data_IF_704054163229
#
_entry.id   IF_704054163229
#
_cell.length_a   1.000
_cell.length_b   1.000
_cell.length_c   1.000
_cell.angle_alpha   90.00
_cell.angle_beta   90.00
_cell.angle_gamma   90.00
#
_symmetry.space_group_name_H-M   'P 1'
#
loop_
_entity.id
_entity.type
_entity.pdbx_description
1 polymer ?
#
# COMPACT_ATOMS: atom_id res chain seq x y z
N UNK A 1 13.52 2.07 6.52
CA UNK A 1 13.33 3.20 7.40
C UNK A 1 13.79 4.61 6.30
N UNK A 2 15.34 4.46 6.77
CA UNK A 2 16.04 6.02 5.98
C UNK A 2 15.60 6.10 5.10
N UNK A 3 15.50 5.62 4.07
CA UNK A 3 15.25 5.69 2.57
C UNK A 3 13.44 6.79 2.46
N UNK A 4 12.77 6.55 3.65
CA UNK A 4 10.99 6.68 3.83
C UNK A 4 11.58 8.28 4.38
N UNK A 5 12.41 8.53 5.24
CA UNK A 5 12.77 9.63 5.81
C UNK A 5 13.44 10.67 5.16
N UNK A 6 14.25 10.61 4.24
CA UNK A 6 15.20 11.14 3.40
C UNK A 6 13.61 11.53 2.02
N UNK A 7 12.79 10.57 1.66
CA UNK A 7 11.75 10.97 0.27
C UNK A 7 10.87 11.81 1.35
N UNK A 8 10.32 11.95 2.44
CA UNK A 8 8.83 12.71 2.97
C UNK A 8 9.39 14.02 3.42
N UNK A 9 10.82 14.53 2.76
CA UNK A 9 11.18 15.62 2.78
C UNK A 9 10.48 16.51 1.43
N UNK A 10 10.34 16.20 0.50
CA UNK A 10 9.78 16.00 -0.40
C UNK A 10 8.56 15.52 -1.37
N UNK A 11 8.20 14.50 -0.88
CA UNK A 11 7.25 13.58 -0.79
C UNK A 11 5.97 13.41 0.11
N UNK A 12 4.67 12.80 0.12
CA UNK A 12 4.06 12.33 1.19
C UNK A 12 4.01 10.85 0.81
N UNK A 13 4.87 10.46 1.99
CA UNK A 13 5.27 8.84 1.81
C UNK A 13 4.41 8.29 2.53
N UNK A 14 4.07 6.76 2.18
CA UNK A 14 3.06 6.42 2.98
C UNK A 14 3.32 4.73 2.84
N UNK A 15 3.36 4.28 4.02
CA UNK A 15 3.59 2.58 4.23
C UNK A 15 2.30 1.94 4.72
N UNK A 16 1.86 0.84 3.95
CA UNK A 16 0.93 0.35 4.53
C UNK A 16 1.40 -1.06 4.63
N UNK A 17 0.41 -2.08 5.55
CA UNK A 17 0.68 -3.55 5.39
C UNK A 17 -0.40 -3.91 4.57
N UNK A 18 -0.36 -5.04 3.77
CA UNK A 18 -1.55 -5.44 3.09
C UNK A 18 -2.55 -6.51 4.10
N UNK A 19 -3.49 -6.15 4.01
CA UNK A 19 -4.71 -7.10 4.46
C UNK A 19 -4.01 -8.77 5.11
N UNK A 20 -4.19 -8.85 6.37
CA UNK A 20 -3.39 -10.04 7.03
C UNK A 20 -2.31 -10.38 6.83
N UNK A 21 -1.26 -9.12 6.61
CA UNK A 21 0.05 -9.28 7.22
C UNK A 21 0.68 -7.97 8.11
N UNK A 22 1.69 -7.85 9.10
CA UNK A 22 1.99 -6.99 10.05
C UNK A 22 0.90 -6.54 10.89
N UNK A 23 0.59 -5.01 10.80
CA UNK A 23 -0.62 -4.51 11.23
C UNK A 23 -1.84 -4.30 10.77
N UNK A 24 -2.04 -5.25 9.53
CA UNK A 24 -3.09 -5.06 9.02
C UNK A 24 -4.35 -5.80 9.31
N UNK A 25 -5.66 -5.83 9.79
CA UNK A 25 -6.46 -6.86 10.03
C UNK A 25 -6.77 -7.71 8.75
N UNK A 26 -7.05 -9.37 8.93
CA UNK A 26 -6.85 -10.18 7.88
C UNK A 26 -7.94 -9.92 7.02
N UNK A 27 -7.68 -9.88 5.63
CA UNK A 27 -9.05 -9.79 4.25
C UNK A 27 -9.91 -11.04 4.99
N UNK A 28 -11.47 -10.67 4.19
CA UNK A 28 -12.62 -11.76 4.98
C UNK A 28 -12.35 -12.60 3.19
N UNK A 29 -11.16 -12.16 2.20
CA UNK A 29 -11.56 -12.79 0.72
C UNK A 29 -9.90 -13.20 0.61
N UNK A 30 -10.42 -14.10 -0.88
CA UNK A 30 -9.15 -14.91 -1.06
C UNK A 30 -8.24 -13.82 -1.27
N UNK A 31 -6.99 -14.43 -0.93
CA UNK A 31 -5.58 -13.51 -1.19
C UNK A 31 -5.33 -13.82 -3.00
N UNK A 32 -5.84 -13.48 -3.78
CA UNK A 32 -5.79 -12.86 -5.24
C UNK A 32 -5.23 -11.71 -5.74
N UNK A 33 -4.11 -11.39 -6.41
CA UNK A 33 -4.09 -10.15 -6.96
C UNK A 33 -4.64 -9.07 -7.07
N UNK A 34 -5.98 -9.82 -7.65
CA UNK A 34 -7.30 -8.26 -8.09
C UNK A 34 -7.42 -7.93 -6.47
N UNK A 35 -8.03 -8.87 -5.76
CA UNK A 35 -8.14 -8.50 -4.47
C UNK A 35 -7.48 -7.79 -3.77
N UNK A 36 -5.65 -7.85 -4.02
CA UNK A 36 -4.91 -6.89 -3.08
C UNK A 36 -4.88 -5.45 -3.74
N UNK A 37 -5.39 -5.57 -4.96
CA UNK A 37 -5.26 -4.17 -5.27
C UNK A 37 -6.88 -3.16 -5.59
N UNK A 38 -7.46 -4.23 -5.17
CA UNK A 38 -8.85 -3.49 -4.80
C UNK A 38 -8.71 -3.49 -3.45
N UNK A 39 -8.40 -3.84 -2.23
CA UNK A 39 -7.76 -3.29 -0.84
C UNK A 39 -7.11 -2.14 -0.50
N UNK A 40 -6.05 -2.04 -1.47
CA UNK A 40 -5.31 -0.75 -1.50
C UNK A 40 -5.94 0.34 -2.08
N UNK A 41 -6.62 -0.47 -3.30
CA UNK A 41 -7.49 1.13 -3.56
C UNK A 41 -8.15 1.74 -2.82
N UNK A 42 -8.95 0.96 -2.31
CA UNK A 42 -10.09 1.45 -0.99
C UNK A 42 -9.24 1.84 -0.23
N UNK A 43 -8.03 1.51 0.41
CA UNK A 43 -7.04 2.36 1.55
C UNK A 43 -6.74 3.31 0.95
N UNK A 44 -6.23 3.64 -0.40
CA UNK A 44 -5.89 4.85 -0.75
C UNK A 44 -7.63 6.06 -0.87
N UNK A 45 -8.37 5.88 -1.75
CA UNK A 45 -9.65 6.36 -1.48
C UNK A 45 -9.78 6.91 -0.04
N UNK A 46 -9.93 6.21 0.90
CA UNK A 46 -10.39 6.71 2.45
C UNK A 46 -9.10 7.58 2.98
N UNK A 47 -8.08 7.48 2.41
CA UNK A 47 -6.80 8.46 2.91
C UNK A 47 -6.90 9.33 2.14
N UNK A 48 -7.55 9.67 0.80
CA UNK A 48 -7.90 11.13 0.12
C UNK A 48 -6.58 10.83 -0.55
N UNK A 49 -5.64 9.87 -0.64
CA UNK A 49 -4.80 9.80 -1.52
C UNK A 49 -5.22 9.91 -3.27
N UNK A 50 -4.86 11.29 -3.70
CA UNK A 50 -5.45 11.21 -5.13
C UNK A 50 -4.58 10.23 -6.52
N UNK A 51 -5.14 10.18 -7.27
CA UNK A 51 -5.44 8.93 -8.68
C UNK A 51 -3.84 8.45 -9.30
N UNK A 52 -2.91 9.72 -8.86
CA UNK A 52 -1.56 9.79 -9.24
C UNK A 52 -0.34 9.80 -7.83
N UNK A 53 0.02 8.61 -7.73
CA UNK A 53 1.26 7.82 -7.00
C UNK A 53 2.35 6.85 -7.42
N UNK A 54 3.05 6.81 -6.99
CA UNK A 54 4.35 5.99 -7.23
C UNK A 54 4.29 5.04 -6.36
N UNK A 55 3.58 3.99 -6.96
CA UNK A 55 3.42 2.51 -6.19
C UNK A 55 5.18 1.83 -6.25
N UNK A 56 5.95 1.57 -4.92
CA UNK A 56 7.21 0.75 -4.80
C UNK A 56 7.26 -0.55 -4.42
N UNK A 57 7.10 -1.47 -4.84
CA UNK A 57 6.75 -2.80 -4.62
C UNK A 57 8.38 -3.17 -4.26
N UNK A 58 8.57 -4.56 -3.19
CA UNK A 58 9.51 -5.30 -3.02
C UNK A 58 9.28 -6.61 -2.88
N UNK A 59 9.44 -7.35 -3.90
CA UNK A 59 9.27 -9.05 -4.17
C UNK A 59 7.60 -9.00 -4.67
N UNK A 60 7.03 -9.88 -3.85
CA UNK A 60 5.58 -9.84 -3.47
C UNK A 60 4.59 -9.16 -3.76
N UNK A 61 5.54 -7.99 -3.15
CA UNK A 61 4.49 -6.78 -3.09
C UNK A 61 4.22 -5.51 -4.51
N UNK A 62 5.06 -5.89 -5.44
CA UNK A 62 4.87 -5.57 -7.00
C UNK A 62 4.10 -6.32 -7.42
N UNK A 63 3.72 -7.53 -7.47
CA UNK A 63 2.67 -7.94 -8.31
C UNK A 63 1.19 -7.85 -8.11
N UNK A 64 0.89 -6.64 -7.15
CA UNK A 64 -0.69 -6.33 -6.94
C UNK A 64 -0.43 -4.78 -8.10
#
# INVERSE_FOLDING_TARGET
>A
MEFQKELSDKFKVVTYDRAGCGWSDPSPYSRTAVNIVEELNTGLEKMGIGRSFILIGHSYGASS
#
